data_IF_536905121528
#
_entry.id   IF_536905121528
#
_cell.length_a   1.000
_cell.length_b   1.000
_cell.length_c   1.000
_cell.angle_alpha   90.00
_cell.angle_beta   90.00
_cell.angle_gamma   90.00
#
_symmetry.space_group_name_H-M   'P 1'
#
loop_
_entity.id
_entity.type
_entity.pdbx_description
1 polymer ?
#
# COMPACT_ATOMS: atom_id res chain seq x y z
N UNK A 1 -41.47 -24.49 -41.95
CA UNK A 1 -40.85 -24.70 -40.59
C UNK A 1 -39.46 -24.44 -40.96
N UNK A 2 -38.80 -23.18 -41.02
CA UNK A 2 -37.23 -23.51 -41.34
C UNK A 2 -36.82 -23.34 -40.17
N UNK A 3 -35.74 -24.11 -39.55
CA UNK A 3 -35.26 -24.41 -38.39
C UNK A 3 -33.95 -23.14 -38.54
N UNK A 4 -33.86 -21.80 -37.90
CA UNK A 4 -32.65 -21.73 -37.76
C UNK A 4 -31.43 -22.26 -37.67
N UNK A 5 -30.18 -22.11 -38.40
CA UNK A 5 -28.55 -22.85 -38.04
C UNK A 5 -28.21 -21.44 -37.40
N UNK A 6 -28.51 -21.81 -35.90
CA UNK A 6 -27.71 -20.79 -35.41
C UNK A 6 -26.05 -21.96 -35.28
N UNK A 7 -25.24 -21.12 -36.16
CA UNK A 7 -23.99 -21.22 -36.48
C UNK A 7 -22.99 -21.30 -35.12
N UNK A 8 -22.25 -22.83 -35.04
CA UNK A 8 -21.87 -22.91 -33.72
C UNK A 8 -20.75 -21.96 -33.46
N UNK A 9 -20.62 -21.37 -34.19
CA UNK A 9 -19.69 -19.89 -34.30
C UNK A 9 -19.70 -18.94 -33.22
N UNK A 10 -21.06 -18.38 -33.29
CA UNK A 10 -21.89 -17.24 -32.77
C UNK A 10 -22.19 -17.83 -31.12
N UNK A 11 -22.53 -19.13 -31.17
CA UNK A 11 -22.50 -19.52 -29.52
C UNK A 11 -21.32 -19.39 -28.82
N UNK A 12 -19.69 -19.87 -29.79
CA UNK A 12 -18.35 -19.94 -29.17
C UNK A 12 -18.47 -18.19 -28.10
N UNK A 13 -18.16 -17.08 -29.42
CA UNK A 13 -18.02 -16.14 -29.24
C UNK A 13 -18.58 -15.10 -28.28
N UNK A 14 -20.24 -15.68 -27.80
CA UNK A 14 -21.21 -14.87 -26.81
C UNK A 14 -20.45 -15.41 -25.62
N UNK A 15 -20.04 -16.79 -25.50
CA UNK A 15 -19.46 -17.54 -24.04
C UNK A 15 -17.67 -16.50 -23.87
N UNK A 16 -17.28 -16.43 -24.82
CA UNK A 16 -16.05 -15.77 -24.95
C UNK A 16 -16.10 -14.28 -24.15
N UNK A 17 -16.63 -13.64 -24.52
CA UNK A 17 -17.52 -11.99 -24.32
C UNK A 17 -17.66 -12.38 -23.16
N UNK A 18 -18.65 -12.94 -22.45
CA UNK A 18 -19.41 -13.06 -21.44
C UNK A 18 -18.18 -13.62 -20.17
N UNK A 19 -17.41 -14.34 -20.64
CA UNK A 19 -16.43 -14.52 -19.85
C UNK A 19 -14.93 -13.26 -19.44
N UNK A 20 -14.92 -13.16 -20.51
CA UNK A 20 -13.93 -11.90 -20.48
C UNK A 20 -14.52 -10.73 -19.40
N UNK A 21 -15.86 -9.80 -19.64
CA UNK A 21 -16.64 -9.57 -19.01
C UNK A 21 -16.53 -9.87 -17.71
N UNK A 22 -16.82 -11.20 -17.25
CA UNK A 22 -16.65 -11.29 -15.94
C UNK A 22 -15.47 -11.68 -15.30
N UNK A 23 -14.52 -11.80 -15.97
CA UNK A 23 -12.83 -11.31 -15.67
C UNK A 23 -12.66 -9.65 -15.26
N UNK A 24 -13.03 -8.80 -15.76
CA UNK A 24 -12.73 -7.72 -15.45
C UNK A 24 -13.87 -7.20 -14.44
N UNK A 25 -14.79 -7.83 -14.15
CA UNK A 25 -15.75 -7.22 -13.34
C UNK A 25 -14.94 -7.75 -12.00
N UNK A 26 -14.40 -8.76 -11.84
CA UNK A 26 -13.82 -9.65 -10.64
C UNK A 26 -12.48 -8.63 -10.49
N UNK A 27 -11.82 -8.73 -11.68
CA UNK A 27 -10.62 -8.31 -11.10
C UNK A 27 -10.99 -6.53 -10.63
N UNK A 28 -11.58 -5.88 -11.53
CA UNK A 28 -12.08 -4.32 -10.74
C UNK A 28 -12.43 -4.29 -9.67
N UNK A 29 -13.31 -5.33 -9.09
CA UNK A 29 -13.48 -5.12 -7.83
C UNK A 29 -12.57 -5.97 -6.57
N UNK A 30 -11.46 -6.65 -7.09
CA UNK A 30 -10.49 -6.75 -6.56
C UNK A 30 -9.79 -5.19 -6.61
N UNK A 31 -9.31 -4.94 -7.29
CA UNK A 31 -8.62 -3.19 -7.17
C UNK A 31 -9.18 -2.51 -6.20
N UNK A 32 -10.67 -2.55 -6.43
CA UNK A 32 -11.13 -1.54 -5.12
C UNK A 32 -11.18 -1.77 -4.12
N UNK A 33 -11.47 -3.06 -3.72
CA UNK A 33 -11.02 -3.95 -2.58
C UNK A 33 -9.36 -3.41 -2.03
N UNK A 34 -8.64 -3.69 -3.16
CA UNK A 34 -7.01 -3.50 -2.65
C UNK A 34 -7.08 -1.75 -2.72
N UNK A 35 -7.60 -1.27 -3.05
CA UNK A 35 -7.36 0.42 -3.12
C UNK A 35 -8.07 0.98 -1.46
N UNK A 36 -8.64 0.71 -1.22
CA UNK A 36 -9.35 0.66 0.32
C UNK A 36 -8.53 0.18 0.82
N UNK A 37 -7.80 -1.08 1.16
CA UNK A 37 -7.07 -1.55 2.14
C UNK A 37 -5.88 -0.69 1.87
N UNK A 38 -5.35 -0.59 0.96
CA UNK A 38 -3.86 0.20 0.76
C UNK A 38 -4.04 1.20 1.60
N UNK A 39 -5.14 2.38 1.36
CA UNK A 39 -5.94 3.29 2.07
C UNK A 39 -5.78 3.06 3.41
N UNK A 40 -5.94 2.05 4.16
CA UNK A 40 -6.64 2.18 5.63
C UNK A 40 -4.81 1.25 6.33
N UNK A 41 -4.10 0.76 5.74
CA UNK A 41 -2.46 0.37 6.04
C UNK A 41 -1.70 1.73 6.03
N UNK A 42 -1.82 2.39 5.21
CA UNK A 42 -1.28 3.67 4.93
C UNK A 42 -1.82 4.89 6.60
N UNK A 43 -2.60 4.37 6.15
CA UNK A 43 -3.18 5.47 7.87
C UNK A 43 -2.71 4.86 9.59
N UNK A 44 -3.15 3.47 9.19
CA UNK A 44 -1.94 2.50 10.22
C UNK A 44 -0.96 3.00 10.53
N UNK A 45 0.44 3.08 9.36
CA UNK A 45 1.26 3.18 9.42
C UNK A 45 2.08 4.64 9.64
N UNK A 46 1.44 5.71 9.24
CA UNK A 46 1.20 6.96 9.93
C UNK A 46 0.74 7.32 11.38
N UNK A 47 0.61 6.27 12.19
CA UNK A 47 0.31 6.28 13.68
C UNK A 47 1.90 6.50 14.44
N UNK A 48 2.64 5.72 13.98
CA UNK A 48 4.62 5.67 14.65
C UNK A 48 4.88 7.36 14.47
N UNK A 49 4.13 8.43 13.50
CA UNK A 49 4.51 9.86 13.57
C UNK A 49 4.18 10.60 14.88
N UNK A 50 3.08 9.52 15.07
CA UNK A 50 2.43 10.82 16.36
C UNK A 50 2.85 9.86 18.11
N UNK A 51 3.19 9.10 17.55
CA UNK A 51 4.02 7.88 18.84
C UNK A 51 5.51 8.83 19.73
N UNK A 52 4.41 9.30 20.91
CA UNK A 52 5.15 10.40 21.83
C UNK A 52 6.16 9.17 23.14
N UNK A 53 6.31 8.39 23.04
CA UNK A 53 7.03 7.35 23.67
C UNK A 53 8.29 7.63 23.63
N UNK A 54 8.70 7.88 22.84
CA UNK A 54 10.54 7.83 22.77
C UNK A 54 10.81 9.39 23.26
N UNK A 55 9.49 10.26 22.86
CA UNK A 55 10.25 11.38 23.39
C UNK A 55 9.67 11.69 24.73
N UNK A 56 8.80 10.80 25.78
CA UNK A 56 8.31 10.58 27.03
C UNK A 56 9.62 10.47 27.53
N UNK A 57 10.26 9.43 27.12
CA UNK A 57 11.20 8.27 27.60
C UNK A 57 12.94 9.53 27.67
N UNK A 58 13.42 10.29 26.68
CA UNK A 58 14.28 11.48 26.70
C UNK A 58 13.98 12.17 27.50
N UNK A 59 12.57 12.84 27.65
CA UNK A 59 12.89 13.51 28.40
C UNK A 59 12.58 13.29 29.66
N UNK A 60 12.24 12.83 29.99
CA UNK A 60 12.20 11.94 31.34
C UNK A 60 14.08 11.72 32.00
N UNK A 61 14.93 11.15 31.01
CA UNK A 61 16.15 10.87 31.33
C UNK A 61 16.76 12.13 31.45
N UNK A 62 16.33 12.95 30.89
CA UNK A 62 17.40 14.27 30.89
C UNK A 62 16.90 14.85 32.33
N UNK A 63 15.27 14.66 32.91
CA UNK A 63 14.95 15.26 34.03
C UNK A 63 15.63 14.39 35.44
N UNK A 64 15.77 12.99 34.88
CA UNK A 64 16.67 11.76 35.90
C UNK A 64 18.41 12.97 36.56
N UNK A 65 19.12 13.34 35.14
CA UNK A 65 20.00 13.87 35.14
C UNK A 65 20.29 15.29 35.98
N UNK A 66 19.22 15.94 35.58
CA UNK A 66 19.01 16.99 36.91
C UNK A 66 18.93 17.07 37.94
N UNK A 67 18.57 16.15 38.37
CA UNK A 67 18.42 15.84 39.80
C UNK A 67 19.92 15.31 40.09
N UNK A 68 20.56 15.24 39.66
CA UNK A 68 21.71 14.62 40.57
C UNK A 68 22.76 15.77 40.48
N UNK A 69 23.60 15.81 41.80
CA UNK A 69 23.92 16.79 42.74
C UNK A 69 25.86 16.67 42.43
N UNK A 70 25.60 16.79 40.92
CA UNK A 70 26.96 16.99 40.00
C UNK A 70 27.64 18.62 40.05
N UNK A 71 28.79 18.26 39.78
CA UNK A 71 29.59 20.10 39.69
C UNK A 71 29.53 20.41 38.37
N UNK A 72 29.73 22.03 38.01
CA UNK A 72 28.95 22.36 36.77
C UNK A 72 29.92 21.63 35.59
N UNK A 73 30.71 21.49 35.73
CA UNK A 73 31.43 20.55 34.60
C UNK A 73 31.26 19.24 34.51
N UNK A 74 30.96 18.34 35.44
CA UNK A 74 29.85 17.30 35.16
C UNK A 74 28.73 17.17 34.54
N UNK A 75 28.40 18.37 34.99
CA UNK A 75 26.54 18.69 34.51
C UNK A 75 26.99 18.06 33.09
N UNK A 76 27.68 19.64 32.54
CA UNK A 76 27.70 19.88 31.36
C UNK A 76 28.53 18.94 30.34
N UNK A 77 29.04 17.99 31.06
CA UNK A 77 29.66 17.24 30.30
C UNK A 77 28.24 15.92 29.86
N UNK A 78 27.88 15.10 31.40
CA UNK A 78 26.47 14.71 31.09
C UNK A 78 25.50 15.19 30.18
N UNK A 79 25.34 15.93 30.28
CA UNK A 79 24.01 16.75 29.26
C UNK A 79 24.44 16.63 27.70
N UNK A 80 25.72 17.28 27.82
CA UNK A 80 26.35 16.50 26.19
C UNK A 80 26.30 15.65 25.61
N UNK A 81 26.71 14.44 26.54
CA UNK A 81 26.39 12.83 26.45
C UNK A 81 25.21 12.35 26.18
N UNK A 82 23.99 13.02 26.61
CA UNK A 82 22.58 12.94 27.10
C UNK A 82 22.17 13.41 25.17
N UNK A 83 22.57 14.87 25.15
CA UNK A 83 21.98 15.18 23.80
C UNK A 83 22.27 14.82 22.76
N UNK A 84 23.31 13.84 22.69
CA UNK A 84 24.17 13.03 21.61
C UNK A 84 23.31 11.71 21.89
N UNK A 85 23.06 11.14 22.55
CA UNK A 85 22.18 10.23 22.46
C UNK A 85 20.90 10.35 22.03
N UNK A 86 20.29 11.43 22.28
CA UNK A 86 18.97 11.54 22.33
C UNK A 86 18.71 11.69 20.94
N UNK A 87 19.51 12.36 20.16
CA UNK A 87 20.05 12.82 18.53
C UNK A 87 19.85 11.04 17.80
N UNK A 88 20.72 10.16 18.44
CA UNK A 88 20.77 8.85 18.08
C UNK A 88 19.77 7.94 18.07
N UNK A 89 19.08 8.90 19.49
CA UNK A 89 17.14 7.62 19.31
C UNK A 89 16.97 8.53 18.29
N UNK A 90 16.43 9.90 18.23
CA UNK A 90 15.63 10.56 16.80
C UNK A 90 15.58 9.75 15.58
N UNK A 91 17.14 9.77 15.17
CA UNK A 91 17.81 9.26 13.84
C UNK A 91 17.06 7.86 14.05
N UNK A 92 17.24 7.08 14.96
CA UNK A 92 16.64 5.84 14.88
C UNK A 92 14.99 5.57 14.66
N UNK A 93 14.52 6.64 15.30
CA UNK A 93 13.07 6.18 15.01
C UNK A 93 12.24 6.85 14.02
N UNK A 94 13.52 7.96 12.98
CA UNK A 94 13.20 8.11 11.93
C UNK A 94 13.32 7.00 10.88
N UNK A 95 14.09 6.31 11.16
CA UNK A 95 14.43 5.38 10.45
C UNK A 95 13.22 3.98 10.60
N UNK A 96 12.90 3.36 11.70
CA UNK A 96 11.98 3.23 11.78
C UNK A 96 10.63 3.49 11.23
N UNK A 97 10.08 5.15 11.33
CA UNK A 97 9.15 5.26 10.61
C UNK A 97 8.98 4.98 9.10
N UNK A 98 10.64 4.87 8.55
CA UNK A 98 10.44 5.09 7.16
C UNK A 98 10.52 3.66 6.65
N UNK A 99 11.12 2.57 7.81
CA UNK A 99 10.54 0.94 7.32
C UNK A 99 9.14 0.68 7.87
N UNK A 100 8.62 1.38 8.44
CA UNK A 100 7.29 1.37 8.74
C UNK A 100 6.32 1.91 7.54
N UNK A 101 6.34 2.93 7.17
CA UNK A 101 5.82 3.10 5.61
C UNK A 101 6.21 2.27 4.44
N UNK A 102 7.04 1.57 4.43
CA UNK A 102 7.47 0.22 3.20
C UNK A 102 6.37 -0.90 3.27
N UNK A 103 5.55 -1.02 4.65
CA UNK A 103 4.46 -2.10 4.75
C UNK A 103 3.15 -1.80 3.85
N UNK A 104 3.29 -0.77 3.66
CA UNK A 104 1.89 -0.28 2.51
C UNK A 104 2.62 -0.83 0.88
N UNK A 105 3.87 -1.63 0.70
CA UNK A 105 4.26 -1.77 -0.71
C UNK A 105 3.74 -3.12 -1.19
N UNK A 106 4.09 -4.13 -0.32
CA UNK A 106 2.92 -5.50 -1.03
C UNK A 106 1.53 -4.88 -0.93
N UNK A 107 0.66 -4.18 -0.60
CA UNK A 107 -0.56 -4.18 -0.77
C UNK A 107 -0.62 -3.39 -2.47
N UNK A 108 0.22 -2.16 -2.48
CA UNK A 108 0.11 -1.26 -3.78
C UNK A 108 0.53 -2.19 -4.95
N UNK A 109 1.53 -3.74 -4.82
CA UNK A 109 1.93 -4.24 -5.89
C UNK A 109 0.88 -4.89 -6.18
N UNK A 110 0.52 -5.72 -5.27
CA UNK A 110 -1.30 -6.60 -5.45
C UNK A 110 -1.91 -5.58 -6.17
N UNK A 111 -2.69 -4.54 -5.45
CA UNK A 111 -3.40 -3.69 -6.52
C UNK A 111 -2.91 -3.21 -8.20
N UNK A 112 -1.69 -3.25 -8.83
CA UNK A 112 -1.33 -2.79 -9.60
C UNK A 112 -1.40 -4.16 -10.44
N UNK A 113 -1.22 -5.13 -9.70
CA UNK A 113 -1.42 -6.75 -10.43
C UNK A 113 -2.66 -6.54 -10.85
N UNK A 114 -3.96 -6.57 -10.10
CA UNK A 114 -4.86 -6.71 -10.27
C UNK A 114 -5.60 -5.66 -11.25
N UNK A 115 -4.97 -4.54 -11.26
CA UNK A 115 -5.60 -3.56 -12.33
C UNK A 115 -4.63 -4.06 -14.05
N UNK A 116 -3.80 -4.28 -13.68
CA UNK A 116 -2.79 -4.77 -14.97
C UNK A 116 -3.80 -5.81 -15.49
N UNK A 117 -4.07 -7.17 -14.67
CA UNK A 117 -5.15 -8.25 -15.16
C UNK A 117 -6.45 -7.87 -15.44
N UNK A 118 -6.77 -6.64 -14.77
CA UNK A 118 -8.21 -6.07 -15.54
C UNK A 118 -7.92 -5.39 -17.20
N UNK A 119 -6.76 -4.43 -17.13
CA UNK A 119 -6.37 -3.89 -18.53
C UNK A 119 -6.28 -5.25 -19.55
N UNK A 120 -5.48 -6.20 -18.92
CA UNK A 120 -5.22 -7.07 -20.18
C UNK A 120 -6.56 -7.92 -20.59
N UNK A 121 -7.33 -7.95 -19.72
CA UNK A 121 -9.07 -8.48 -19.99
C UNK A 121 -9.94 -7.52 -20.90
N UNK A 122 -10.03 -6.32 -20.51
CA UNK A 122 -10.30 -5.09 -21.73
C UNK A 122 -9.25 -5.11 -22.95
N UNK A 123 -8.41 -4.80 -22.92
CA UNK A 123 -7.57 -5.11 -24.12
C UNK A 123 -7.91 -6.64 -25.44
N UNK A 124 -8.44 -7.66 -24.77
CA UNK A 124 -8.91 -9.03 -24.98
C UNK A 124 -10.12 -8.57 -25.74
N UNK A 125 -11.31 -8.31 -24.88
CA UNK A 125 -13.05 -7.47 -25.19
C UNK A 125 -12.64 -6.88 -26.22
N UNK A 126 -11.87 -5.85 -26.22
CA UNK A 126 -12.14 -4.60 -27.10
C UNK A 126 -11.23 -5.54 -28.79
N UNK A 127 -10.47 -6.18 -29.03
CA UNK A 127 -9.88 -6.98 -29.83
C UNK A 127 -10.91 -7.79 -30.56
N UNK A 128 -11.73 -8.72 -29.88
CA UNK A 128 -12.78 -9.26 -29.89
C UNK A 128 -14.06 -8.51 -30.59
N UNK A 129 -14.10 -7.56 -29.80
CA UNK A 129 -15.64 -6.68 -30.13
C UNK A 129 -14.92 -6.20 -31.91
N UNK A 130 -13.36 -5.75 -31.81
CA UNK A 130 -13.29 -5.38 -33.20
C UNK A 130 -12.90 -6.01 -34.35
N UNK A 131 -13.03 -7.40 -34.05
CA UNK A 131 -12.88 -8.60 -35.08
C UNK A 131 -14.49 -8.90 -35.24
N UNK A 132 -15.32 -8.86 -34.58
CA UNK A 132 -16.67 -8.90 -35.00
C UNK A 132 -17.58 -7.73 -35.73
N UNK A 133 -16.81 -6.53 -35.33
CA UNK A 133 -17.34 -5.53 -36.53
C UNK A 133 -16.75 -5.75 -37.62
N UNK A 134 -15.96 -6.32 -37.78
CA UNK A 134 -15.07 -6.41 -39.20
C UNK A 134 -15.80 -7.23 -40.30
N UNK A 135 -16.11 -8.22 -39.12
CA UNK A 135 -16.54 -9.44 -39.67
C UNK A 135 -18.26 -9.59 -39.80
N UNK A 136 -19.26 -8.27 -39.34
CA UNK A 136 -20.63 -7.78 -39.76
C UNK A 136 -20.18 -7.27 -41.11
#
# INVERSE_FOLDING_TARGET
MSRCRMDSTCGDTIAEKGYLKTQIEKWEKISDELSSTVSRVNDETKVIKYNDVPSNIYLKVESIAEELKLSDAQKKELESNIEYQVRQVREAVNNLESEIYKLVEPFEELQRDAENKKDDFEYELDDLEWELEKAS
#
